data_IF_432623189793
#
_entry.id   IF_432623189793
#
_cell.length_a   1.000
_cell.length_b   1.000
_cell.length_c   1.000
_cell.angle_alpha   90.00
_cell.angle_beta   90.00
_cell.angle_gamma   90.00
#
_symmetry.space_group_name_H-M   'P 1'
#
loop_
_entity.id
_entity.type
_entity.pdbx_description
1 polymer ?
#
# COMPACT_ATOMS: atom_id res chain seq x y z
N UNK A 1 12.30 22.91 0.49
CA UNK A 1 11.34 22.57 -0.97
C UNK A 1 10.54 21.17 -1.00
N UNK A 2 8.83 21.33 -0.63
CA UNK A 2 8.24 20.19 -0.93
C UNK A 2 8.18 19.39 -2.30
N UNK A 3 8.26 18.67 -2.42
CA UNK A 3 8.75 17.18 -3.52
C UNK A 3 7.11 16.79 -3.61
N UNK A 4 6.86 17.00 -4.90
CA UNK A 4 5.21 16.37 -5.23
C UNK A 4 5.37 15.22 -5.90
N UNK A 5 5.08 14.19 -6.22
CA UNK A 5 4.88 12.96 -6.48
C UNK A 5 3.45 12.59 -7.17
N UNK A 6 3.57 12.70 -8.97
CA UNK A 6 2.07 12.39 -9.30
C UNK A 6 2.53 11.43 -9.67
N UNK A 7 1.13 10.70 -10.21
CA UNK A 7 0.96 9.54 -11.21
C UNK A 7 0.09 8.69 -10.91
N UNK A 8 -0.45 7.82 -11.48
CA UNK A 8 -1.64 6.52 -11.19
C UNK A 8 -1.41 5.11 -10.36
N UNK A 9 -2.42 4.83 -10.39
CA UNK A 9 -2.70 3.36 -9.62
C UNK A 9 -2.67 2.62 -11.19
N UNK A 10 -1.26 1.99 -10.86
CA UNK A 10 -1.07 1.16 -12.45
C UNK A 10 -0.66 1.60 -13.48
N UNK A 11 0.08 0.78 -14.54
CA UNK A 11 0.52 1.62 -15.60
C UNK A 11 -0.28 0.94 -17.31
N UNK A 12 -1.03 -0.27 -17.01
CA UNK A 12 -0.82 -1.35 -18.06
C UNK A 12 -1.91 -0.98 -19.62
N UNK A 13 -2.55 0.64 -18.99
CA UNK A 13 -3.01 0.73 -19.99
C UNK A 13 -1.78 1.98 -20.35
N UNK A 14 -0.75 1.90 -20.03
CA UNK A 14 0.22 3.05 -20.94
C UNK A 14 0.65 2.03 -22.32
N UNK A 15 -0.03 2.10 -23.57
CA UNK A 15 0.65 1.25 -24.65
C UNK A 15 1.33 2.32 -25.42
N UNK A 16 2.57 2.16 -25.61
CA UNK A 16 3.43 2.37 -26.43
C UNK A 16 3.85 1.66 -27.57
N UNK A 17 3.99 1.45 -29.02
CA UNK A 17 4.48 0.27 -29.67
C UNK A 17 5.56 0.10 -29.64
N UNK A 18 5.89 -1.43 -29.12
CA UNK A 18 7.76 -1.64 -29.08
C UNK A 18 7.78 -1.27 -27.98
N UNK A 19 7.21 -1.24 -26.76
CA UNK A 19 7.54 -0.65 -25.38
C UNK A 19 7.29 -1.04 -24.26
N UNK A 20 7.83 -2.29 -23.17
CA UNK A 20 6.89 -2.53 -22.17
C UNK A 20 6.41 -1.09 -21.44
N UNK A 21 5.03 -1.56 -20.94
CA UNK A 21 3.97 -0.41 -20.96
C UNK A 21 4.81 0.66 -19.65
N UNK A 22 5.22 0.04 -18.71
CA UNK A 22 6.31 0.64 -17.48
C UNK A 22 6.91 1.29 -17.78
N UNK A 23 7.80 0.84 -19.10
CA UNK A 23 9.01 1.70 -19.47
C UNK A 23 8.27 2.98 -19.96
N UNK A 24 7.57 2.57 -21.14
CA UNK A 24 6.65 4.28 -21.65
C UNK A 24 6.31 5.02 -20.54
N UNK A 25 5.14 4.56 -19.38
CA UNK A 25 4.84 5.01 -18.43
C UNK A 25 6.06 6.29 -17.54
N UNK A 26 7.55 5.62 -17.07
CA UNK A 26 8.43 6.28 -16.89
C UNK A 26 8.70 7.32 -17.10
N UNK A 27 8.62 7.65 -18.17
CA UNK A 27 9.06 8.45 -19.65
C UNK A 27 7.98 10.04 -18.94
N UNK A 28 7.03 9.76 -18.57
CA UNK A 28 6.06 10.62 -18.09
C UNK A 28 5.62 11.49 -16.55
N UNK A 29 5.79 10.03 -16.11
CA UNK A 29 5.75 10.18 -15.02
C UNK A 29 6.92 9.66 -14.01
N UNK A 30 7.19 10.56 -12.44
CA UNK A 30 8.21 9.75 -11.67
C UNK A 30 7.62 9.01 -10.57
N UNK A 31 6.33 8.22 -10.75
CA UNK A 31 6.00 7.95 -9.75
C UNK A 31 4.57 6.83 -10.28
N UNK A 32 4.37 5.89 -9.60
CA UNK A 32 2.96 4.99 -9.73
C UNK A 32 2.70 4.29 -8.30
N UNK A 33 1.94 3.79 -8.20
CA UNK A 33 0.67 2.81 -7.22
C UNK A 33 1.37 1.34 -8.09
N UNK A 34 1.56 0.66 -7.76
CA UNK A 34 1.13 -1.01 -7.73
C UNK A 34 0.25 -1.80 -7.08
N UNK A 35 -0.81 -1.51 -8.20
CA UNK A 35 -2.78 -1.87 -7.46
C UNK A 35 -2.80 -3.00 -7.87
N UNK A 36 -2.09 -3.78 -9.08
CA UNK A 36 -2.15 -5.45 -9.22
C UNK A 36 -2.04 -6.06 -8.06
N UNK A 37 -1.05 -5.76 -6.87
CA UNK A 37 -0.79 -6.35 -5.52
C UNK A 37 -1.91 -6.89 -4.90
N UNK A 38 -2.61 -5.83 -4.83
CA UNK A 38 -4.34 -5.71 -4.44
C UNK A 38 -5.17 -7.17 -4.15
N UNK A 39 -4.49 -7.94 -5.47
CA UNK A 39 -5.34 -8.43 -5.83
C UNK A 39 -4.78 -10.01 -5.75
N UNK A 40 -3.32 -10.01 -6.68
CA UNK A 40 -2.89 -10.77 -6.17
C UNK A 40 -1.16 -10.51 -5.88
N UNK A 41 -0.44 -11.71 -4.68
CA UNK A 41 1.16 -11.56 -4.57
C UNK A 41 1.60 -11.66 -5.92
N UNK A 42 2.53 -10.62 -6.58
CA UNK A 42 3.27 -11.23 -7.59
C UNK A 42 4.55 -12.21 -6.96
N UNK A 43 5.10 -13.02 -8.07
CA UNK A 43 6.91 -13.33 -7.65
C UNK A 43 7.44 -12.47 -7.32
N UNK A 44 9.07 -12.46 -6.75
CA UNK A 44 10.24 -11.97 -6.47
C UNK A 44 10.29 -11.59 -8.08
N UNK A 45 11.05 -12.31 -8.90
CA UNK A 45 11.57 -12.30 -10.12
C UNK A 45 11.04 -11.03 -11.02
N UNK A 46 9.64 -10.64 -11.13
CA UNK A 46 8.50 -9.97 -11.54
C UNK A 46 8.95 -8.74 -11.17
N UNK A 47 8.91 -8.37 -9.72
CA UNK A 47 8.82 -7.63 -9.06
C UNK A 47 10.18 -6.72 -9.06
N UNK A 48 11.53 -7.92 -9.08
CA UNK A 48 13.18 -6.99 -9.80
C UNK A 48 12.67 -7.00 -10.84
N UNK A 49 12.24 -6.99 -12.05
CA UNK A 49 12.38 -6.97 -12.90
C UNK A 49 11.86 -5.42 -13.47
N UNK A 50 10.35 -5.26 -12.63
CA UNK A 50 9.43 -4.02 -12.67
C UNK A 50 10.82 -2.40 -12.32
N UNK A 51 11.61 -3.21 -11.19
CA UNK A 51 12.54 -2.44 -10.76
C UNK A 51 13.67 -2.02 -11.32
N UNK A 52 13.78 -2.37 -12.25
CA UNK A 52 14.75 -2.45 -13.35
C UNK A 52 14.34 -1.79 -14.56
N UNK A 53 13.06 -2.05 -15.15
CA UNK A 53 13.06 -1.03 -16.32
C UNK A 53 12.21 0.25 -15.87
N UNK A 54 13.17 1.15 -14.88
CA UNK A 54 12.70 2.44 -14.56
C UNK A 54 14.13 3.17 -13.72
N UNK A 55 13.97 4.30 -14.45
CA UNK A 55 14.92 5.25 -13.38
C UNK A 55 15.13 4.28 -12.27
N UNK A 56 16.41 4.84 -11.37
CA UNK A 56 16.86 4.98 -10.07
C UNK A 56 15.90 5.81 -9.16
N UNK A 57 15.48 6.87 -9.44
CA UNK A 57 14.98 7.81 -8.72
C UNK A 57 13.27 7.46 -9.07
N UNK A 58 12.92 6.98 -10.20
CA UNK A 58 11.16 6.94 -10.01
C UNK A 58 10.62 6.05 -8.74
N UNK A 59 10.21 6.56 -8.22
CA UNK A 59 9.26 6.05 -6.89
C UNK A 59 8.16 4.96 -7.18
N UNK A 60 8.10 4.62 -5.99
CA UNK A 60 6.72 3.98 -6.12
C UNK A 60 6.07 3.37 -4.85
N UNK A 61 4.46 3.33 -4.70
CA UNK A 61 3.89 3.31 -4.21
C UNK A 61 3.41 1.33 -4.13
N UNK A 62 3.47 0.78 -3.04
CA UNK A 62 2.60 -0.67 -3.28
C UNK A 62 1.20 -0.76 -2.38
N UNK A 63 0.04 -1.30 -3.06
CA UNK A 63 -1.08 -1.85 -2.22
C UNK A 63 -0.74 -3.02 -1.86
N UNK A 64 -1.10 -3.19 -0.75
CA UNK A 64 -1.28 -4.41 0.39
C UNK A 64 -2.17 -5.44 -0.24
N UNK A 65 -2.02 -6.73 -0.26
CA UNK A 65 -3.11 -7.18 -0.64
C UNK A 65 -4.10 -7.40 0.44
N UNK A 66 -5.23 -7.31 -0.52
CA UNK A 66 -6.94 -7.25 -0.02
C UNK A 66 -6.51 -8.48 0.90
N UNK A 67 -6.45 -9.76 1.00
CA UNK A 67 -6.80 -10.48 2.11
C UNK A 67 -6.41 -10.09 3.32
N UNK A 68 -4.74 -9.25 3.67
CA UNK A 68 -4.85 -8.44 4.65
C UNK A 68 -5.80 -7.77 5.51
N UNK A 69 -6.26 -7.08 4.32
CA UNK A 69 -7.18 -6.26 5.15
C UNK A 69 -9.23 -6.76 5.27
N UNK A 70 -9.63 -7.41 3.96
CA UNK A 70 -10.73 -7.97 3.88
C UNK A 70 -11.18 -9.36 4.16
N UNK A 71 -10.12 -10.21 4.23
CA UNK A 71 -10.60 -11.62 4.52
C UNK A 71 -10.24 -11.70 6.06
N UNK A 72 -8.68 -10.82 6.45
CA UNK A 72 -7.95 -11.20 8.22
C UNK A 72 -8.42 -10.56 8.95
N UNK A 73 -9.08 -9.21 8.21
CA UNK A 73 -9.51 -7.89 9.19
C UNK A 73 -8.24 -7.31 10.31
N UNK A 74 -6.82 -7.42 9.94
CA UNK A 74 -5.53 -7.43 11.29
C UNK A 74 -5.87 -8.15 11.79
N UNK A 75 -6.33 -9.29 12.18
CA UNK A 75 -6.49 -10.19 13.37
C UNK A 75 -5.10 -11.01 12.65
N UNK A 76 -4.65 -11.27 13.99
CA UNK A 76 -3.02 -11.93 14.40
C UNK A 76 -2.67 -13.29 14.05
N UNK A 77 -3.65 -14.16 12.77
CA UNK A 77 -2.82 -15.11 12.31
C UNK A 77 -1.72 -15.41 11.52
N UNK A 78 -1.26 -16.54 11.64
CA UNK A 78 0.15 -16.56 10.48
C UNK A 78 0.14 -16.33 9.35
N UNK A 79 -1.03 -16.40 8.81
CA UNK A 79 -0.95 -16.34 6.76
C UNK A 79 -1.21 -14.18 7.07
N UNK A 80 -2.06 -13.77 7.89
CA UNK A 80 -2.07 -12.30 7.52
C UNK A 80 -0.79 -12.05 8.25
N UNK A 81 0.59 -12.21 8.75
CA UNK A 81 1.58 -12.22 8.77
C UNK A 81 2.49 -12.23 7.65
N UNK A 82 2.16 -13.63 7.32
CA UNK A 82 2.96 -13.69 5.95
C UNK A 82 2.82 -13.04 5.05
N UNK A 83 1.70 -12.39 4.41
CA UNK A 83 0.91 -11.75 3.62
C UNK A 83 1.66 -10.37 3.80
N UNK A 84 1.58 -9.69 4.84
CA UNK A 84 2.57 -8.46 5.58
C UNK A 84 4.08 -8.95 5.11
N UNK A 85 4.66 -10.01 5.20
CA UNK A 85 6.10 -9.83 5.01
C UNK A 85 6.26 -9.62 3.84
N UNK A 86 5.50 -10.60 2.62
CA UNK A 86 5.90 -10.56 1.31
C UNK A 86 5.72 -9.23 0.84
N UNK A 87 4.70 -8.76 1.60
CA UNK A 87 4.44 -7.37 0.97
C UNK A 87 5.44 -6.36 1.16
N UNK A 88 5.86 -6.20 2.46
CA UNK A 88 7.25 -5.63 2.85
C UNK A 88 8.78 -5.99 2.08
N UNK A 89 8.38 -7.62 1.98
CA UNK A 89 9.40 -7.67 0.52
C UNK A 89 9.58 -7.00 -0.34
N UNK A 90 8.04 -7.02 -1.33
CA UNK A 90 8.34 -6.43 -2.54
C UNK A 90 8.29 -4.84 -2.74
N UNK A 91 7.94 -4.08 -0.84
CA UNK A 91 8.33 -2.89 -1.00
C UNK A 91 10.23 -2.37 -1.05
N UNK A 92 10.42 -3.29 -0.46
CA UNK A 92 12.07 -3.20 0.22
C UNK A 92 12.77 -3.65 -2.01
N UNK A 93 12.27 -4.25 -2.51
CA UNK A 93 12.33 -5.01 -4.11
C UNK A 93 12.60 -3.34 -4.70
N UNK A 94 11.41 -2.73 -4.96
CA UNK A 94 10.83 -1.60 -5.60
C UNK A 94 11.44 0.13 -5.16
N UNK A 95 12.10 -0.49 -3.87
CA UNK A 95 12.56 0.79 -2.57
C UNK A 95 10.93 1.50 -2.79
N UNK A 96 10.54 0.77 -2.32
CA UNK A 96 8.98 1.56 -2.07
C UNK A 96 9.30 2.04 -0.56
N UNK A 97 8.62 3.42 -0.13
CA UNK A 97 8.44 3.67 1.31
C UNK A 97 7.10 3.68 1.99
N UNK A 98 5.81 3.80 0.71
CA UNK A 98 4.43 3.36 1.59
C UNK A 98 4.35 1.95 0.79
N UNK A 99 3.88 1.58 2.31
CA UNK A 99 2.52 0.21 1.60
C UNK A 99 1.03 0.60 2.20
N UNK A 100 0.28 0.93 0.75
CA UNK A 100 -1.15 1.07 0.91
C UNK A 100 -2.17 0.18 1.44
N UNK A 101 -2.71 0.46 2.62
CA UNK A 101 -3.59 -0.45 2.97
C UNK A 101 -5.10 0.22 2.94
N UNK A 102 -6.23 -0.83 1.98
CA UNK A 102 -7.29 -0.08 1.87
C UNK A 102 -8.14 -1.07 2.55
N UNK A 103 -9.19 -0.60 3.36
CA UNK A 103 -10.25 -1.30 4.56
C UNK A 103 -11.40 -1.72 3.66
N UNK A 104 -12.26 -2.88 3.70
CA UNK A 104 -13.40 -3.07 2.91
C UNK A 104 -13.98 -2.43 3.54
N UNK A 105 -15.64 -1.35 2.87
CA UNK A 105 -16.68 -0.63 3.17
C UNK A 105 -17.20 -0.74 4.15
N UNK A 106 -17.46 -2.05 4.72
CA UNK A 106 -18.02 -2.51 5.68
C UNK A 106 -16.53 -2.83 7.20
N UNK A 107 -15.77 -1.73 6.93
CA UNK A 107 -14.58 -1.60 8.12
C UNK A 107 -15.29 -0.50 9.18
N UNK A 108 -15.63 -0.88 10.10
CA UNK A 108 -16.32 0.25 11.04
C UNK A 108 -15.19 0.48 11.73
N UNK A 109 -14.96 2.13 12.25
CA UNK A 109 -14.22 3.02 12.57
C UNK A 109 -14.31 3.13 14.76
N UNK A 110 -14.19 1.75 14.66
CA UNK A 110 -14.67 1.57 16.39
C UNK A 110 -13.50 1.24 17.12
N UNK A 111 -13.80 0.94 18.35
CA UNK A 111 -11.78 1.27 19.45
C UNK A 111 -12.06 -0.04 19.10
N UNK A 112 -12.41 -1.22 19.48
CA UNK A 112 -11.79 -2.67 19.24
C UNK A 112 -11.07 -2.62 17.84
N UNK A 113 -11.56 -2.06 16.34
CA UNK A 113 -10.97 -2.32 15.60
C UNK A 113 -10.19 -1.12 15.56
N UNK A 114 -9.65 -0.40 16.10
CA UNK A 114 -8.44 0.23 16.38
C UNK A 114 -7.61 -0.19 17.12
N UNK A 115 -7.94 -1.09 18.10
CA UNK A 115 -7.24 -2.36 19.09
C UNK A 115 -6.98 -3.25 18.33
N UNK A 116 -6.99 -4.16 17.02
CA UNK A 116 -6.92 -5.09 16.16
C UNK A 116 -5.86 -4.56 15.34
N UNK A 117 -5.99 -3.14 14.67
CA UNK A 117 -5.20 -2.64 13.95
C UNK A 117 -3.88 -2.58 14.92
N UNK A 118 -4.01 -2.14 16.04
CA UNK A 118 -2.92 -1.13 16.85
C UNK A 118 -2.20 -2.77 17.06
N UNK A 119 -3.05 -3.59 17.21
CA UNK A 119 -1.74 -5.00 18.01
C UNK A 119 -1.39 -5.65 16.83
N UNK A 120 -1.74 -5.98 15.61
CA UNK A 120 -1.00 -6.31 14.81
C UNK A 120 0.16 -6.14 14.11
N UNK A 121 -0.12 -4.01 13.99
CA UNK A 121 1.00 -3.30 13.12
C UNK A 121 2.34 -2.92 14.82
N UNK A 122 1.89 -3.37 15.32
CA UNK A 122 2.99 -3.07 16.44
C UNK A 122 3.86 -4.26 16.93
N UNK A 123 3.25 -5.28 16.98
CA UNK A 123 3.74 -6.90 16.69
C UNK A 123 4.55 -7.39 15.21
N UNK A 124 4.71 -6.14 14.45
CA UNK A 124 5.78 -6.71 13.38
C UNK A 124 6.56 -5.71 12.91
N UNK A 125 7.72 -6.11 12.06
CA UNK A 125 8.69 -5.61 11.77
C UNK A 125 8.80 -4.76 9.92
N UNK A 126 8.02 -3.48 10.03
CA UNK A 126 7.80 -2.63 8.74
C UNK A 126 9.02 -2.41 7.81
N UNK A 127 10.39 -2.70 8.74
CA UNK A 127 11.72 -2.57 7.87
C UNK A 127 12.03 -0.97 7.16
N UNK A 128 11.41 -0.66 8.02
CA UNK A 128 11.19 0.87 7.28
C UNK A 128 10.30 1.66 6.56
N UNK A 129 9.48 0.83 6.26
CA UNK A 129 8.02 1.27 5.13
C UNK A 129 6.76 1.61 6.30
N UNK A 130 6.35 2.53 5.77
CA UNK A 130 5.73 3.49 6.49
C UNK A 130 4.26 2.75 5.74
N UNK A 131 3.23 2.82 6.75
CA UNK A 131 2.04 2.52 6.18
C UNK A 131 1.14 3.41 6.38
N UNK A 132 0.41 3.64 4.92
CA UNK A 132 -0.73 4.59 4.57
C UNK A 132 -2.06 3.63 4.39
N UNK A 133 -3.34 4.14 5.68
CA UNK A 133 -4.58 3.72 5.84
C UNK A 133 -5.21 4.35 4.95
N UNK A 134 -6.28 3.71 3.88
CA UNK A 134 -7.24 4.44 3.26
C UNK A 134 -8.44 3.75 4.11
N UNK A 135 -9.13 4.93 4.57
CA UNK A 135 -10.67 3.67 5.08
C UNK A 135 -11.94 3.86 3.78
N UNK A 136 -12.41 3.02 3.80
CA UNK A 136 -13.50 2.88 3.28
C UNK A 136 -14.80 2.40 3.99
N UNK A 137 -16.02 3.51 4.03
CA UNK A 137 -16.80 2.80 4.68
C UNK A 137 -17.50 4.28 4.87
N UNK A 138 -19.04 4.49 5.24
CA UNK A 138 -20.00 5.71 5.13
C UNK A 138 -20.11 6.09 6.73
N UNK A 139 -19.13 6.22 7.14
CA UNK A 139 -18.95 7.17 8.43
C UNK A 139 -18.74 8.40 8.99
N UNK A 140 -19.82 9.39 9.21
CA UNK A 140 -19.82 10.42 8.95
C UNK A 140 -19.31 11.53 10.04
N UNK A 141 -18.49 10.71 11.08
CA UNK A 141 -17.79 11.30 12.34
C UNK A 141 -16.22 10.48 12.72
N UNK A 142 -15.56 10.49 12.17
CA UNK A 142 -13.97 10.06 12.75
C UNK A 142 -13.93 9.90 13.88
N UNK A 143 -13.78 8.29 14.23
CA UNK A 143 -13.58 8.07 16.00
C UNK A 143 -12.19 8.73 16.36
N UNK A 144 -12.09 9.52 17.49
CA UNK A 144 -11.02 10.05 17.88
C UNK A 144 -10.07 9.01 18.50
N UNK A 145 -10.43 8.22 18.92
CA UNK A 145 -9.31 6.84 19.15
C UNK A 145 -9.04 6.38 18.24
N UNK A 146 -9.63 6.12 17.24
CA UNK A 146 -8.64 5.28 15.66
C UNK A 146 -8.16 6.53 14.95
N UNK A 147 -8.36 7.54 15.29
CA UNK A 147 -7.24 8.70 14.54
C UNK A 147 -5.84 8.64 15.83
N UNK A 148 -6.52 8.58 16.90
CA UNK A 148 -5.19 8.65 17.49
C UNK A 148 -3.94 7.08 17.41
N UNK A 149 -4.97 6.33 17.30
CA UNK A 149 -4.33 4.83 16.69
C UNK A 149 -3.58 5.01 15.76
N UNK A 150 -3.48 5.40 14.65
CA UNK A 150 -3.21 6.07 13.31
C UNK A 150 -1.98 7.42 13.71
N UNK A 151 -2.05 8.01 14.48
CA UNK A 151 -1.13 8.84 14.66
C UNK A 151 -0.28 8.28 15.55
N UNK A 152 -0.06 6.99 16.49
CA UNK A 152 0.53 7.01 17.29
C UNK A 152 1.46 5.74 16.40
N UNK A 153 0.84 5.12 15.50
CA UNK A 153 1.84 4.12 14.72
C UNK A 153 2.47 5.20 13.61
N UNK A 154 2.27 6.10 13.63
CA UNK A 154 3.00 7.04 12.45
C UNK A 154 2.69 6.87 11.01
N UNK A 155 1.53 6.14 10.99
CA UNK A 155 0.17 6.37 10.07
C UNK A 155 0.21 7.02 8.79
N UNK A 156 0.17 7.02 7.47
CA UNK A 156 -0.92 8.14 6.76
C UNK A 156 -2.01 8.09 6.47
N UNK A 157 -2.55 8.92 6.85
CA UNK A 157 -4.14 8.87 6.36
C UNK A 157 -4.68 9.20 5.05
N UNK A 158 -4.52 8.29 4.29
CA UNK A 158 -4.69 8.04 2.09
C UNK A 158 -6.19 8.26 2.29
N UNK A 159 -6.34 9.42 1.38
CA UNK A 159 -7.89 10.00 1.05
C UNK A 159 -8.16 10.01 -0.42
N UNK A 160 -9.33 9.39 -0.94
CA UNK A 160 -10.18 8.74 -2.03
C UNK A 160 -10.65 10.37 -2.11
N UNK A 161 -10.60 11.31 -3.10
CA UNK A 161 -10.86 12.20 -3.47
C UNK A 161 -11.93 12.71 -4.53
N UNK A 162 -12.57 11.20 -4.76
CA UNK A 162 -13.72 10.78 -5.56
C UNK A 162 -15.23 10.79 -5.01
#
# INVERSE_FOLDING_TARGET
MTRYLIGAGGWAYFRVPGLHPLKAYSKAFNFVEVNSTFYETPNVKLVESWRKLVPPDFEFTVRCNKALTHKHKFQRTPEAYEILEKMITICKILKAQILHLQTPPTFQLTDPNADLVRNFVSTTNLKGVRLALELRGSEPHFNPYFLKMMHDLNMIHSVDLA
#
